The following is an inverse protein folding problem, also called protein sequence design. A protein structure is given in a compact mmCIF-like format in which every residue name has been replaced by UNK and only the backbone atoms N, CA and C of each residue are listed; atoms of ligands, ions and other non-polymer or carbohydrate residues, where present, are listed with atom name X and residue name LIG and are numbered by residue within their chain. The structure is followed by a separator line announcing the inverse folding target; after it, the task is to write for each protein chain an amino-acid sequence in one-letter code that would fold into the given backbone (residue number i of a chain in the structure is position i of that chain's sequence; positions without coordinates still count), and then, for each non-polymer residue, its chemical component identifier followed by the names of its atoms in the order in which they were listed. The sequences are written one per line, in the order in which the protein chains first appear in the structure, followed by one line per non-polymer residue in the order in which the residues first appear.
data_IF_873065838233
#
_entry.id   IF_873065838233
#
_cell.length_a   1.000
_cell.length_b   1.000
_cell.length_c   1.000
_cell.angle_alpha   90.00
_cell.angle_beta   90.00
_cell.angle_gamma   90.00
#
_symmetry.space_group_name_H-M   'P 1'
#
loop_
_entity.id
_entity.type
_entity.pdbx_description
1 polymer ?
#
# COMPACT_ATOMS: atom_id res chain seq x y z
N UNK A 1 12.31 5.67 -25.45
CA UNK A 1 11.34 4.58 -25.95
C UNK A 1 10.74 3.75 -24.72
N UNK A 2 11.56 3.30 -24.12
CA UNK A 2 10.95 1.94 -23.03
C UNK A 2 10.19 3.41 -21.80
N UNK A 3 10.42 4.81 -21.30
CA UNK A 3 10.58 5.13 -20.05
C UNK A 3 8.74 5.92 -21.07
N UNK A 4 8.87 6.28 -22.42
CA UNK A 4 7.46 6.59 -23.05
C UNK A 4 6.17 6.04 -22.78
N UNK A 5 6.41 4.88 -23.24
CA UNK A 5 5.75 4.02 -22.91
C UNK A 5 5.04 2.99 -21.51
N UNK A 6 5.67 3.11 -20.70
CA UNK A 6 5.63 3.11 -19.04
C UNK A 6 5.10 4.38 -19.03
N UNK A 7 5.29 5.58 -18.73
CA UNK A 7 4.68 7.01 -18.60
C UNK A 7 3.56 7.47 -18.97
N UNK A 8 3.20 6.77 -20.52
CA UNK A 8 1.76 6.83 -20.71
C UNK A 8 1.11 5.61 -20.26
N UNK A 9 1.23 4.60 -20.00
CA UNK A 9 0.56 3.71 -19.39
C UNK A 9 -0.07 4.38 -17.77
N UNK A 10 0.89 4.75 -17.75
CA UNK A 10 0.43 5.16 -15.74
C UNK A 10 -0.37 6.61 -15.94
N UNK A 11 0.19 7.35 -17.21
CA UNK A 11 -0.92 8.42 -17.67
C UNK A 11 -2.66 7.43 -17.98
N UNK A 12 -2.54 7.05 -18.86
CA UNK A 12 -3.77 6.38 -19.23
C UNK A 12 -5.01 5.93 -17.80
N UNK A 13 -4.11 4.82 -17.10
CA UNK A 13 -4.33 4.53 -16.06
C UNK A 13 -5.04 5.66 -14.92
N UNK A 14 -3.55 6.51 -14.44
CA UNK A 14 -4.43 7.42 -13.89
C UNK A 14 -5.90 8.34 -14.45
N UNK A 15 -5.76 8.85 -15.24
CA UNK A 15 -7.12 9.18 -16.29
C UNK A 15 -7.88 8.96 -16.26
N UNK A 16 -7.79 7.38 -16.95
CA UNK A 16 -9.12 6.57 -16.49
C UNK A 16 -9.62 5.94 -14.77
N UNK A 17 -9.02 6.46 -14.15
CA UNK A 17 -9.35 6.05 -12.59
C UNK A 17 -10.22 7.31 -12.01
N UNK A 18 -9.95 8.82 -12.92
CA UNK A 18 -10.56 9.89 -12.69
C UNK A 18 -11.49 9.81 -12.72
N UNK A 19 -11.87 9.50 -14.13
CA UNK A 19 -12.95 9.32 -15.14
C UNK A 19 -13.82 8.63 -14.52
N UNK A 20 -13.53 7.52 -14.54
CA UNK A 20 -14.12 6.63 -13.88
C UNK A 20 -15.11 6.40 -12.41
N UNK A 21 -14.04 7.21 -11.49
CA UNK A 21 -14.41 7.63 -10.28
C UNK A 21 -15.70 8.61 -10.22
N UNK A 22 -15.17 9.97 -11.12
CA UNK A 22 -16.03 10.65 -11.14
C UNK A 22 -17.98 9.93 -11.36
N UNK A 23 -17.65 9.31 -12.36
CA UNK A 23 -18.74 8.51 -13.28
C UNK A 23 -19.74 8.23 -12.11
N UNK A 24 -18.72 7.36 -11.44
CA UNK A 24 -19.29 6.21 -10.15
C UNK A 24 -20.19 7.42 -9.29
N UNK A 25 -19.17 8.01 -9.09
CA UNK A 25 -20.27 9.02 -7.51
C UNK A 25 -21.09 10.06 -7.77
N UNK A 26 -21.06 10.11 -9.36
CA UNK A 26 -22.24 11.28 -9.85
C UNK A 26 -23.08 10.46 -10.28
N UNK A 27 -23.26 9.13 -11.05
CA UNK A 27 -24.15 8.20 -11.00
C UNK A 27 -25.00 7.69 -9.98
N UNK A 28 -23.91 7.05 -8.79
CA UNK A 28 -24.33 6.69 -7.63
C UNK A 28 -25.34 7.59 -7.08
N UNK A 29 -24.85 8.68 -6.50
CA UNK A 29 -25.63 10.01 -6.12
C UNK A 29 -27.07 10.56 -6.52
N UNK A 30 -27.40 10.38 -7.96
CA UNK A 30 -28.12 10.94 -8.88
C UNK A 30 -29.21 9.78 -8.43
N UNK A 31 -28.99 8.33 -8.78
CA UNK A 31 -29.88 7.10 -8.44
C UNK A 31 -29.48 6.76 -7.14
N UNK A 32 -28.98 6.74 -6.37
CA UNK A 32 -29.10 6.21 -4.60
C UNK A 32 -28.77 5.24 -4.92
N UNK A 33 -27.51 4.47 -5.35
CA UNK A 33 -26.89 3.62 -5.55
C UNK A 33 -25.84 3.81 -4.23
N UNK A 34 -25.86 2.80 -3.17
CA UNK A 34 -24.91 2.86 -2.32
C UNK A 34 -24.03 2.53 -2.48
N UNK A 35 -24.06 0.69 -3.45
CA UNK A 35 -22.88 0.33 -3.65
C UNK A 35 -21.85 0.84 -5.12
N UNK A 36 -22.64 1.55 -5.81
CA UNK A 36 -21.95 2.29 -6.34
C UNK A 36 -20.98 3.75 -6.16
N UNK A 37 -21.63 3.88 -5.16
CA UNK A 37 -20.83 5.21 -4.50
C UNK A 37 -19.93 4.55 -3.53
N UNK A 38 -19.53 3.60 -3.28
CA UNK A 38 -18.72 2.45 -2.19
C UNK A 38 -17.81 1.99 -3.17
N UNK A 39 -17.89 2.12 -4.23
CA UNK A 39 -17.41 1.42 -5.22
C UNK A 39 -16.27 2.92 -6.14
N UNK A 40 -17.45 3.78 -6.13
CA UNK A 40 -16.44 5.52 -6.44
C UNK A 40 -15.63 5.86 -5.48
N UNK A 41 -16.02 5.90 -4.70
CA UNK A 41 -14.60 5.97 -3.22
C UNK A 41 -13.98 5.50 -2.88
N UNK A 42 -13.64 4.18 -3.25
CA UNK A 42 -12.64 3.41 -3.54
C UNK A 42 -11.66 3.54 -4.34
N UNK A 43 -12.22 3.99 -5.52
CA UNK A 43 -11.65 4.37 -6.70
C UNK A 43 -10.89 5.80 -6.91
N UNK A 44 -11.67 6.14 -5.99
CA UNK A 44 -10.95 7.74 -5.48
C UNK A 44 -9.84 7.84 -4.14
N UNK A 45 -10.30 6.88 -3.50
CA UNK A 45 -9.39 6.49 -2.59
C UNK A 45 -7.65 5.94 -3.66
N UNK A 46 -7.76 5.53 -4.45
CA UNK A 46 -6.90 5.22 -4.93
C UNK A 46 -6.01 6.12 -5.81
N UNK A 47 -6.97 7.40 -6.45
CA UNK A 47 -6.56 8.16 -7.12
C UNK A 47 -5.81 9.60 -5.85
N UNK A 48 -6.28 9.76 -5.09
CA UNK A 48 -5.82 10.41 -3.55
C UNK A 48 -4.23 9.70 -3.33
N UNK A 49 -4.57 8.66 -3.02
CA UNK A 49 -3.09 7.71 -2.73
C UNK A 49 -1.88 7.48 -3.59
N UNK A 50 -1.99 7.88 -4.84
CA UNK A 50 -1.26 8.04 -5.91
C UNK A 50 -0.89 9.11 -5.77
N UNK A 51 -1.55 10.35 -5.66
CA UNK A 51 -1.50 11.74 -5.68
C UNK A 51 -0.55 11.98 -4.58
N UNK A 52 -0.87 11.59 -3.31
CA UNK A 52 -0.28 11.54 -2.12
C UNK A 52 1.29 10.75 -2.04
N UNK A 53 1.31 9.47 -2.52
CA UNK A 53 2.42 8.96 -3.00
C UNK A 53 3.52 9.80 -3.63
N UNK A 54 3.16 10.48 -4.96
CA UNK A 54 3.69 11.21 -5.60
C UNK A 54 4.27 12.49 -5.17
N UNK A 55 3.37 13.05 -4.21
CA UNK A 55 3.96 14.29 -3.35
C UNK A 55 4.92 13.88 -2.29
N UNK A 56 4.31 12.87 -1.64
CA UNK A 56 5.34 12.74 -1.02
C UNK A 56 6.69 12.20 -0.67
N UNK A 57 6.47 11.30 -2.00
CA UNK A 57 8.11 10.96 -2.81
C UNK A 57 8.84 11.60 -3.22
N UNK A 58 8.43 13.06 -3.96
CA UNK A 58 9.37 14.48 -3.89
C UNK A 58 10.01 15.26 -2.22
N UNK A 59 8.81 14.75 -1.45
CA UNK A 59 9.55 15.20 0.00
C UNK A 59 10.46 14.06 0.22
N UNK A 60 10.51 12.73 0.52
CA UNK A 60 11.12 11.77 0.83
C UNK A 60 12.32 11.77 0.36
N UNK A 61 12.54 12.15 -0.96
CA UNK A 61 13.53 12.64 -1.87
C UNK A 61 14.72 13.08 -1.48
N UNK A 62 13.95 14.39 -0.58
CA UNK A 62 15.59 15.29 -0.18
C UNK A 62 16.39 14.53 0.56
N UNK A 63 17.51 14.65 0.61
CA UNK A 63 18.78 14.80 1.22
C UNK A 63 18.14 14.79 3.14
N UNK A 64 19.23 14.68 3.71
CA UNK A 64 19.09 14.93 5.39
C UNK A 64 19.98 16.18 5.38
N UNK A 65 19.31 16.99 6.19
CA UNK A 65 19.44 18.67 6.12
C UNK A 65 19.57 18.44 7.85
N UNK A 66 19.55 19.80 8.49
CA UNK A 66 20.00 20.15 9.91
C UNK A 66 18.67 19.89 10.73
N UNK A 67 17.66 20.06 10.16
CA UNK A 67 16.00 19.87 10.93
C UNK A 67 16.01 18.28 10.92
N UNK A 68 16.34 17.45 9.95
CA UNK A 68 15.90 15.82 9.55
C UNK A 68 17.49 15.45 9.78
N UNK A 69 18.03 15.13 10.27
CA UNK A 69 19.69 14.64 10.11
C UNK A 69 19.56 13.25 9.35
N UNK A 70 18.35 12.17 10.09
CA UNK A 70 18.60 10.87 9.30
C UNK A 70 17.32 10.97 7.69
N UNK A 71 17.25 12.07 6.79
CA UNK A 71 16.38 12.29 6.02
C UNK A 71 14.86 12.61 5.83
N UNK A 72 14.26 12.74 5.18
CA UNK A 72 12.84 13.14 4.93
C UNK A 72 12.20 11.81 4.52
N UNK A 73 12.89 10.48 4.72
CA UNK A 73 11.93 9.46 4.65
C UNK A 73 10.45 9.06 4.75
N UNK A 74 10.02 9.47 6.26
CA UNK A 74 9.20 9.48 6.71
C UNK A 74 8.04 10.27 6.26
N UNK A 75 8.19 10.91 5.59
CA UNK A 75 7.19 11.67 4.76
C UNK A 75 6.20 11.21 3.90
N UNK A 76 6.86 9.89 3.18
CA UNK A 76 6.24 8.61 2.46
C UNK A 76 5.42 7.83 3.30
N UNK A 77 5.56 7.55 4.16
CA UNK A 77 4.59 6.99 5.91
C UNK A 77 3.56 7.83 6.05
N UNK A 78 4.19 9.48 6.56
CA UNK A 78 2.61 9.94 6.83
C UNK A 78 1.87 10.22 5.41
N UNK A 79 2.31 10.71 4.45
CA UNK A 79 1.27 10.59 3.19
C UNK A 79 0.33 9.48 3.41
N UNK A 80 1.07 8.04 3.70
CA UNK A 80 0.27 6.68 3.24
C UNK A 80 -1.27 6.93 4.92
N UNK A 81 -0.53 7.52 5.55
CA UNK A 81 -1.45 7.14 6.83
C UNK A 81 -2.38 8.56 6.99
N UNK A 82 -2.11 9.44 6.02
CA UNK A 82 -3.56 10.51 5.97
C UNK A 82 -4.41 9.56 4.78
N UNK A 83 -4.04 9.36 4.04
CA UNK A 83 -4.88 8.44 3.14
C UNK A 83 -5.30 7.34 3.55
N UNK A 84 -4.92 6.91 4.57
CA UNK A 84 -5.56 5.18 5.59
C UNK A 84 -7.01 6.02 6.16
N UNK A 85 -6.31 7.34 6.76
CA UNK A 85 -7.40 8.54 8.09
C UNK A 85 -8.78 8.67 6.72
N UNK A 86 -8.34 8.97 5.51
CA UNK A 86 -9.56 9.28 4.77
C UNK A 86 -10.05 8.33 4.09
N UNK A 87 -9.83 7.33 4.09
CA UNK A 87 -10.13 6.00 3.23
C UNK A 87 -11.28 5.68 4.76
N UNK A 88 -10.63 5.48 6.06
CA UNK A 88 -11.49 4.50 6.93
C UNK A 88 -12.89 5.53 7.24
N UNK A 89 -12.78 7.12 6.92
CA UNK A 89 -13.78 8.17 7.31
C UNK A 89 -14.85 7.63 6.16
N UNK A 90 -14.88 7.97 5.22
CA UNK A 90 -15.42 7.18 3.98
C UNK A 90 -15.88 5.85 4.21
N UNK A 91 -15.25 4.73 4.03
CA UNK A 91 -15.64 3.76 4.66
C UNK A 91 -17.05 3.52 5.40
N UNK A 92 -16.82 4.30 6.91
CA UNK A 92 -17.59 4.46 7.91
C UNK A 92 -19.00 5.35 7.06
N UNK A 93 -18.92 6.56 6.76
CA UNK A 93 -19.97 6.76 5.69
C UNK A 93 -20.52 6.28 4.97
N UNK A 94 -19.86 5.71 3.99
CA UNK A 94 -20.99 4.05 3.10
C UNK A 94 -21.14 2.90 4.02
N UNK A 95 -20.88 2.76 5.09
CA UNK A 95 -21.11 1.98 5.82
C UNK A 95 -22.56 2.39 6.74
N UNK A 96 -22.37 3.52 6.93
CA UNK A 96 -23.71 4.16 7.93
C UNK A 96 -24.98 4.18 6.82
N UNK A 97 -24.87 4.73 5.58
CA UNK A 97 -25.56 5.19 4.62
C UNK A 97 -26.49 3.80 4.29
N UNK A 98 -25.36 3.06 3.77
CA UNK A 98 -25.81 1.52 3.60
C UNK A 98 -26.57 0.60 4.52
N UNK A 99 -26.41 0.89 5.90
CA UNK A 99 -27.24 0.36 6.72
C UNK A 99 -28.38 0.83 7.20
N UNK A 100 -28.52 2.39 6.50
CA UNK A 100 -29.83 3.59 7.23
C UNK A 100 -30.69 2.69 5.44
N UNK A 101 -30.14 2.73 4.12
CA UNK A 101 -31.01 2.63 3.18
C UNK A 101 -31.61 0.73 3.72
N UNK A 102 -30.62 0.21 4.56
CA UNK A 102 -31.51 -1.09 4.88
C UNK A 102 -33.29 -0.99 5.57
N UNK A 103 -33.29 0.29 6.51
CA UNK A 103 -34.52 0.47 7.00
C UNK A 103 -35.86 1.30 6.32
N UNK A 104 -35.26 1.99 5.34
CA UNK A 104 -35.71 2.40 4.62
C UNK A 104 -36.73 1.53 3.17
N UNK A 105 -38.03 2.11 2.66
CA UNK A 105 -38.64 0.97 1.71
C UNK A 105 -37.44 1.31 0.66
N UNK A 106 -37.12 -0.05 0.08
CA UNK A 106 -35.95 -0.34 -1.04
C UNK A 106 -36.14 0.33 -2.17
N UNK A 107 -35.19 0.65 -2.19
CA UNK A 107 -35.27 2.43 -3.30
C UNK A 107 -35.23 1.59 -4.67
N UNK A 108 -35.65 2.09 -5.68
CA UNK A 108 -35.96 1.62 -6.88
C UNK A 108 -34.52 1.24 -7.49
N UNK A 109 -34.03 -0.32 -7.77
CA UNK A 109 -32.77 -0.34 -8.46
C UNK A 109 -32.83 0.42 -9.96
N UNK A 110 -31.93 1.20 -10.28
CA UNK A 110 -32.17 2.24 -11.74
C UNK A 110 -30.93 1.41 -12.29
N UNK A 111 -31.43 0.94 -14.08
CA UNK A 111 -30.45 0.45 -15.14
C UNK A 111 -29.47 1.33 -15.44
N UNK A 112 -29.70 2.19 -15.12
CA UNK A 112 -28.33 3.52 -15.17
C UNK A 112 -26.84 3.29 -14.10
N UNK A 113 -27.53 2.40 -13.31
CA UNK A 113 -26.32 2.41 -12.06
C UNK A 113 -26.01 0.95 -12.60
N UNK A 114 -26.97 0.26 -12.61
CA UNK A 114 -26.22 -1.13 -13.51
C UNK A 114 -25.38 -0.85 -14.50
N UNK A 115 -25.80 -0.30 -15.68
CA UNK A 115 -24.87 0.38 -16.57
C UNK A 115 -23.44 0.54 -16.34
N UNK A 116 -23.53 1.75 -15.15
CA UNK A 116 -22.54 2.57 -15.21
C UNK A 116 -21.48 0.92 -14.62
N UNK A 117 -21.87 0.31 -13.41
CA UNK A 117 -21.32 -0.24 -12.96
C UNK A 117 -20.36 -1.43 -13.71
N UNK A 118 -21.37 -2.32 -14.67
CA UNK A 118 -20.89 -2.87 -16.07
C UNK A 118 -19.99 -2.62 -16.79
N UNK A 119 -20.01 -0.62 -16.97
CA UNK A 119 -19.25 -0.03 -18.10
C UNK A 119 -17.55 0.08 -17.12
N UNK A 120 -17.87 0.54 -15.49
CA UNK A 120 -16.35 0.30 -14.77
C UNK A 120 -15.78 -0.92 -14.74
N UNK A 121 -16.33 -2.53 -14.20
CA UNK A 121 -16.24 -3.64 -14.40
C UNK A 121 -15.61 -3.82 -15.63
N UNK A 122 -15.94 -3.27 -17.19
CA UNK A 122 -15.00 -4.16 -18.12
C UNK A 122 -13.69 -2.98 -18.40
N UNK A 123 -14.08 -1.93 -18.22
CA UNK A 123 -13.18 -0.66 -18.21
C UNK A 123 -11.66 -1.20 -17.62
N UNK A 124 -11.86 -1.49 -15.78
CA UNK A 124 -10.76 -1.97 -15.50
C UNK A 124 -10.15 -3.40 -15.94
N UNK A 125 -11.14 -3.89 -16.20
CA UNK A 125 -10.59 -5.43 -16.53
C UNK A 125 -10.20 -5.01 -18.02
N UNK A 126 -10.10 -4.13 -18.89
CA UNK A 126 -9.26 -3.82 -20.07
C UNK A 126 -7.91 -2.94 -20.08
N UNK A 127 -7.76 -2.16 -18.59
CA UNK A 127 -6.87 -1.50 -18.10
C UNK A 127 -6.12 -2.30 -17.24
N UNK A 128 -6.67 -3.74 -16.79
CA UNK A 128 -5.63 -5.07 -15.95
C UNK A 128 -4.88 -5.74 -17.38
N UNK A 129 -5.57 -5.57 -18.55
CA UNK A 129 -5.14 -6.53 -19.20
C UNK A 129 -3.58 -5.53 -20.23
N UNK A 130 -4.23 -4.21 -20.22
CA UNK A 130 -3.47 -3.63 -20.74
C UNK A 130 -1.89 -2.91 -20.45
N UNK A 131 -2.28 -2.33 -18.48
CA UNK A 131 -0.86 -2.32 -17.78
C UNK A 131 0.10 -3.32 -17.41
N UNK A 132 -0.64 -4.62 -17.43
CA UNK A 132 -0.29 -6.00 -17.68
C UNK A 132 1.04 -6.71 -18.77
N UNK A 133 0.39 -6.64 -19.51
CA UNK A 133 0.59 -6.80 -21.20
C UNK A 133 2.29 -5.72 -21.21
N UNK A 134 1.56 -4.23 -21.04
CA UNK A 134 2.96 -3.13 -20.69
C UNK A 134 3.67 -3.65 -20.14
N UNK A 135 3.21 -4.27 -18.82
CA UNK A 135 4.53 -4.26 -17.72
C UNK A 135 4.98 -5.37 -17.73
N UNK A 136 4.73 -6.07 -18.27
CA UNK A 136 5.73 -7.26 -18.61
C UNK A 136 6.64 -7.29 -19.72
N UNK A 137 6.38 -6.23 -21.02
CA UNK A 137 6.91 -5.69 -22.12
C UNK A 137 8.24 -5.11 -21.56
N UNK A 138 7.70 -4.85 -20.37
CA UNK A 138 8.85 -3.53 -20.09
C UNK A 138 9.54 -3.77 -18.72
N UNK A 139 9.58 -5.26 -18.31
CA UNK A 139 10.10 -5.76 -17.71
C UNK A 139 9.66 -4.77 -15.80
N UNK A 140 9.08 -4.37 -15.84
CA UNK A 140 8.65 -2.64 -14.79
C UNK A 140 7.77 -3.69 -13.55
N UNK A 141 8.27 -3.86 -12.42
CA UNK A 141 7.89 -4.00 -11.34
C UNK A 141 6.65 -3.32 -10.89
N UNK A 142 7.05 -2.02 -11.05
CA UNK A 142 5.96 -0.96 -10.98
C UNK A 142 4.73 -0.85 -11.69
N UNK A 143 4.72 -1.13 -12.91
CA UNK A 143 3.72 -0.88 -13.77
C UNK A 143 2.95 -2.50 -13.40
N UNK A 144 2.99 -3.22 -13.25
CA UNK A 144 2.41 -4.87 -12.72
C UNK A 144 2.16 -4.75 -11.62
N UNK A 145 2.91 -3.80 -10.37
CA UNK A 145 1.91 -3.43 -9.20
C UNK A 145 0.63 -2.59 -9.72
N UNK A 146 0.71 -1.75 -10.34
CA UNK A 146 -0.46 -0.78 -11.18
C UNK A 146 -1.51 -1.85 -11.68
N UNK A 147 -0.91 -3.18 -12.34
CA UNK A 147 -2.41 -3.76 -13.12
C UNK A 147 -2.85 -4.66 -11.86
N UNK A 148 -1.70 -5.19 -10.86
CA UNK A 148 -2.47 -6.23 -9.70
C UNK A 148 -3.89 -5.20 -8.75
N UNK A 149 -3.39 -3.76 -8.93
CA UNK A 149 -4.32 -2.80 -8.18
C UNK A 149 -5.06 -2.94 -9.08
N UNK A 150 -5.60 -3.18 -10.46
CA UNK A 150 -6.52 -2.60 -11.15
C UNK A 150 -7.41 -3.56 -11.16
N UNK A 151 -6.95 -5.04 -10.68
CA UNK A 151 -7.52 -6.52 -10.55
C UNK A 151 -8.24 -6.38 -9.61
N UNK A 152 -7.86 -6.14 -8.75
CA UNK A 152 -8.80 -5.58 -7.16
C UNK A 152 -9.65 -5.12 -6.94
N UNK A 153 -9.91 -3.64 -8.10
CA UNK A 153 -10.59 -3.28 -8.52
C UNK A 153 -12.18 -4.06 -9.60
N UNK A 154 -11.30 -5.22 -10.22
CA UNK A 154 -11.90 -5.71 -11.32
C UNK A 154 -13.51 -5.97 -10.07
N UNK A 155 -12.30 -7.27 -9.04
CA UNK A 155 -13.34 -7.75 -8.07
C UNK A 155 -14.31 -6.99 -7.72
N UNK A 156 -13.92 -5.97 -6.85
CA UNK A 156 -15.10 -5.16 -6.29
C UNK A 156 -15.66 -4.43 -7.44
N UNK A 157 -15.79 -4.07 -8.33
CA UNK A 157 -16.74 -3.63 -9.26
C UNK A 157 -17.74 -5.28 -10.06
N UNK A 158 -17.05 -6.37 -9.68
CA UNK A 158 -17.86 -7.33 -9.85
C UNK A 158 -19.16 -7.81 -8.49
N UNK A 159 -18.36 -7.47 -7.39
CA UNK A 159 -18.90 -7.40 -6.28
C UNK A 159 -20.55 -6.19 -6.57
N UNK A 160 -19.69 -5.16 -6.88
CA UNK A 160 -20.86 -3.93 -7.27
C UNK A 160 -21.97 -4.13 -8.15
N UNK A 161 -21.81 -4.88 -9.52
CA UNK A 161 -22.51 -5.07 -10.50
C UNK A 161 -23.57 -6.26 -10.19
N UNK A 162 -22.87 -7.51 -9.33
CA UNK A 162 -23.55 -8.37 -8.88
C UNK A 162 -24.41 -7.69 -8.00
N UNK A 163 -24.15 -6.89 -6.87
CA UNK A 163 -25.18 -6.33 -5.97
C UNK A 163 -26.22 -5.34 -6.99
N UNK A 164 -26.10 -4.51 -7.64
CA UNK A 164 -27.25 -3.85 -8.25
C UNK A 164 -27.90 -4.82 -9.13
N UNK A 165 -27.42 -5.94 -10.11
CA UNK A 165 -28.24 -7.01 -10.85
C UNK A 165 -28.54 -7.99 -10.04
N UNK A 166 -28.46 -7.86 -8.86
CA UNK A 166 -29.96 -9.02 -8.00
C UNK A 166 -30.88 -7.23 -7.18
N UNK A 167 -30.71 -6.69 -7.31
CA UNK A 167 -31.58 -5.38 -6.92
C UNK A 167 -32.56 -5.28 -7.60
N UNK A 168 -32.14 -5.74 -9.46
CA UNK A 168 -32.86 -5.24 -10.56
C UNK A 168 -33.94 -6.28 -11.13
N UNK A 169 -33.15 -7.63 -10.52
CA UNK A 169 -34.16 -9.07 -10.91
C UNK A 169 -35.02 -8.99 -9.40
N UNK A 170 -35.02 -8.39 -8.65
CA UNK A 170 -35.77 -8.66 -7.31
C UNK A 170 -36.90 -7.76 -7.50
N UNK A 171 -36.98 -6.28 -8.38
CA UNK A 171 -37.76 -5.50 -8.28
C UNK A 171 -38.61 -6.27 -9.76
N UNK A 172 -38.20 -6.51 -10.98
CA UNK A 172 -38.47 -7.39 -12.26
C UNK A 172 -39.23 -8.93 -11.74
N UNK A 173 -39.30 -9.41 -10.64
CA UNK A 173 -39.82 -10.56 -10.70
C UNK A 173 -40.36 -10.60 -9.18
N UNK A 174 -40.76 -9.43 -8.46
CA UNK A 174 -41.31 -9.34 -7.28
C UNK A 174 -40.98 -9.71 -6.06
N UNK A 175 -39.75 -10.41 -6.42
CA UNK A 175 -38.68 -10.92 -5.11
C UNK A 175 -38.40 -9.56 -3.93
N UNK A 176 -39.29 -9.14 -2.55
CA UNK A 176 -39.00 -8.07 -2.29
C UNK A 176 -37.66 -8.00 -0.96
N UNK A 177 -37.12 -9.23 -1.07
CA UNK A 177 -35.51 -9.40 -0.22
C UNK A 177 -34.56 -9.22 -1.34
N UNK A 178 -34.89 -9.29 -2.43
CA UNK A 178 -33.44 -8.81 -3.49
C UNK A 178 -33.04 -7.50 -3.72
N UNK A 179 -34.57 -6.80 -3.81
CA UNK A 179 -34.41 -4.82 -3.93
C UNK A 179 -33.29 -4.57 -2.45
N UNK A 180 -32.99 -4.92 -1.41
CA UNK A 180 -31.84 -4.69 -0.54
C UNK A 180 -30.52 -5.23 -0.98
N UNK A 181 -30.19 -5.71 -2.57
CA UNK A 181 -29.14 -6.20 -3.28
C UNK A 181 -28.01 -5.28 -2.44
N UNK A 182 -28.37 -3.83 -3.64
CA UNK A 182 -26.99 -2.55 -3.04
C UNK A 182 -26.76 -2.14 -1.90
N UNK A 183 -27.76 -2.07 -0.88
CA UNK A 183 -27.44 -1.71 0.40
C UNK A 183 -26.64 -2.75 0.79
N UNK A 184 -26.47 -3.83 0.49
CA UNK A 184 -26.23 -5.20 1.08
C UNK A 184 -24.53 -5.31 0.76
N UNK A 185 -24.35 -5.04 -0.76
CA UNK A 185 -23.38 -4.91 -1.44
C UNK A 185 -22.18 -3.89 -1.02
N UNK A 186 -23.26 -2.63 -0.59
CA UNK A 186 -22.55 -1.12 -0.07
C UNK A 186 -21.80 -1.54 0.88
N UNK A 187 -22.56 -2.24 2.07
CA UNK A 187 -22.07 -2.67 3.56
C UNK A 187 -20.47 -3.45 3.44
N UNK A 188 -20.93 -5.02 2.36
CA UNK A 188 -19.86 -5.83 1.68
C UNK A 188 -18.46 -4.70 1.46
N UNK A 189 -19.04 -3.68 0.13
CA UNK A 189 -17.77 -3.31 -0.20
C UNK A 189 -17.01 -2.14 0.98
N UNK A 190 -17.88 -1.27 1.87
CA UNK A 190 -17.36 -0.71 2.87
C UNK A 190 -16.41 -1.48 4.42
N UNK A 191 -17.04 -2.99 4.59
CA UNK A 191 -15.99 -3.89 5.17
C UNK A 191 -14.83 -3.83 4.66
N UNK A 192 -14.82 -4.12 2.96
CA UNK A 192 -13.53 -4.61 2.40
C UNK A 192 -12.58 -2.82 2.16
N UNK A 193 -12.82 -1.61 2.42
CA UNK A 193 -12.76 -0.35 1.92
C UNK A 193 -11.90 0.25 3.90
N UNK A 194 -12.75 -0.74 4.84
CA UNK A 194 -12.37 0.09 5.64
C UNK A 194 -11.01 -1.23 6.40
N UNK A 195 -10.98 -2.50 6.11
CA UNK A 195 -9.91 -3.17 6.44
C UNK A 195 -8.66 -2.85 5.58
N UNK A 196 -8.72 -2.83 4.54
CA UNK A 196 -7.47 -2.23 3.40
C UNK A 196 -7.09 -0.93 4.38
N UNK A 197 -8.17 0.33 4.69
CA UNK A 197 -7.56 1.60 5.68
C UNK A 197 -7.01 1.35 6.85
N UNK A 198 -7.53 0.23 7.64
CA UNK A 198 -7.00 -0.25 8.67
C UNK A 198 -5.33 -0.74 8.57
N UNK A 199 -5.50 -1.95 7.64
CA UNK A 199 -3.84 -2.31 7.14
C UNK A 199 -2.77 -1.27 6.79
N UNK A 200 -2.92 -0.60 5.55
CA UNK A 200 -2.31 0.78 5.24
C UNK A 200 -2.51 1.61 6.93
N UNK A 201 -3.64 1.74 7.70
CA UNK A 201 -3.05 2.65 8.71
C UNK A 201 -2.35 1.71 9.95
N UNK A 202 -2.26 0.95 10.21
CA UNK A 202 -1.55 0.17 11.15
C UNK A 202 0.15 0.05 10.56
N UNK A 203 0.19 -0.44 8.95
CA UNK A 203 1.60 -0.34 8.43
C UNK A 203 2.39 0.87 8.96
N UNK A 204 1.57 1.85 8.36
CA UNK A 204 1.98 3.54 8.38
C UNK A 204 2.57 3.31 10.01
N UNK A 205 1.13 3.18 10.79
CA UNK A 205 1.34 3.34 12.33
C UNK A 205 2.71 2.86 12.50
N UNK A 206 2.93 2.05 11.90
CA UNK A 206 3.99 0.86 12.78
C UNK A 206 5.25 1.20 12.41
N UNK A 207 5.65 2.05 11.35
CA UNK A 207 6.87 2.51 10.32
C UNK A 207 7.21 3.68 11.74
N UNK A 208 5.83 4.39 11.83
CA UNK A 208 6.13 6.04 12.55
C UNK A 208 7.06 5.64 13.92
N UNK A 209 6.66 4.81 14.39
CA UNK A 209 7.23 3.91 15.80
C UNK A 209 8.24 3.09 15.80
N UNK A 210 8.99 3.16 14.32
CA UNK A 210 9.76 2.47 14.23
C UNK A 210 9.89 0.76 14.61
N UNK A 211 8.84 0.05 14.08
CA UNK A 211 8.58 -1.16 13.80
C UNK A 211 9.87 -1.86 13.44
N UNK A 212 10.13 -2.92 14.16
CA UNK A 212 11.29 -3.48 13.35
C UNK A 212 11.09 -4.11 11.78
N UNK A 213 12.24 -4.47 11.22
CA UNK A 213 12.07 -5.44 9.73
C UNK A 213 11.40 -6.51 10.21
N UNK A 214 10.88 -7.41 9.14
CA UNK A 214 10.54 -8.98 9.59
C UNK A 214 11.86 -9.55 10.25
N UNK A 215 11.09 -10.63 10.88
CA UNK A 215 12.62 -11.40 11.45
C UNK A 215 13.30 -12.59 10.41
N UNK A 216 12.18 -12.78 9.12
CA UNK A 216 12.95 -12.88 8.25
C UNK A 216 14.43 -12.03 7.52
N UNK A 217 14.07 -10.93 7.51
CA UNK A 217 15.20 -9.66 7.27
C UNK A 217 16.23 -9.65 8.25
N UNK A 218 16.04 -9.59 9.53
CA UNK A 218 16.75 -9.61 10.50
C UNK A 218 17.47 -10.77 10.57
N UNK A 219 17.62 -12.19 10.19
CA UNK A 219 18.15 -12.98 10.91
C UNK A 219 19.10 -13.22 8.73
N UNK A 220 18.37 -12.66 7.94
CA UNK A 220 18.95 -12.18 6.64
C UNK A 220 20.74 -11.41 7.16
N UNK A 221 20.09 -10.36 7.35
CA UNK A 221 21.38 -9.28 8.30
C UNK A 221 22.61 -9.95 9.55
N UNK A 222 21.70 -10.74 9.94
CA UNK A 222 22.76 -11.60 11.30
C UNK A 222 23.27 -12.28 10.30
N UNK A 223 23.02 -13.28 9.59
CA UNK A 223 23.42 -14.37 8.48
C UNK A 223 24.69 -13.87 8.06
N UNK A 224 24.61 -12.71 7.37
CA UNK A 224 25.76 -11.66 6.77
C UNK A 224 26.67 -11.35 7.24
N UNK A 225 26.55 -10.51 9.12
CA UNK A 225 26.91 -10.30 10.30
C UNK A 225 28.01 -11.40 10.65
N UNK A 226 27.42 -12.78 10.74
CA UNK A 226 28.00 -13.85 11.16
C UNK A 226 28.96 -14.41 10.72
N UNK A 227 29.07 -14.17 9.19
CA UNK A 227 29.83 -14.89 8.02
C UNK A 227 31.33 -13.14 7.65
N UNK A 228 31.62 -13.08 9.18
CA UNK A 228 33.06 -11.93 8.84
C UNK A 228 33.22 -13.01 10.18
N UNK A 229 34.37 -13.18 10.14
CA UNK A 229 35.52 -14.21 10.91
C UNK A 229 35.76 -13.29 12.33
N UNK A 230 35.67 -12.24 12.22
CA UNK A 230 36.21 -11.22 13.49
C UNK A 230 35.17 -11.31 14.22
N UNK A 231 33.91 -11.08 13.89
CA UNK A 231 32.63 -11.29 14.84
C UNK A 231 33.00 -12.67 15.59
N UNK A 232 32.59 -12.13 17.14
CA UNK A 232 32.85 -13.60 18.40
C UNK A 232 31.21 -13.88 18.54
N UNK A 233 30.12 -12.30 18.89
CA UNK A 233 28.59 -12.12 19.00
C UNK A 233 28.09 -11.17 18.86
N UNK A 234 26.64 -11.19 18.04
CA UNK A 234 26.03 -10.13 18.37
C UNK A 234 25.11 -9.97 19.31
N UNK A 235 25.54 -9.16 20.39
CA UNK A 235 24.69 -8.42 21.24
C UNK A 235 23.66 -8.01 21.17
N UNK A 236 23.34 -7.10 20.24
CA UNK A 236 22.29 -6.62 19.39
C UNK A 236 22.23 -6.37 18.20
N UNK A 237 20.97 -6.69 17.58
CA UNK A 237 20.88 -6.25 15.97
C UNK A 237 19.08 -5.58 15.83
N UNK A 238 18.96 -4.47 15.41
CA UNK A 238 18.29 -3.73 15.01
C UNK A 238 17.81 -3.54 13.96
N UNK A 239 16.68 -3.29 12.97
CA UNK A 239 16.78 -2.64 12.02
C UNK A 239 15.28 -1.82 11.66
N UNK A 240 15.23 -0.59 11.47
CA UNK A 240 13.71 -0.36 11.07
C UNK A 240 13.84 0.38 9.84
N UNK A 241 12.16 0.42 9.14
CA UNK A 241 11.92 1.36 8.43
C UNK A 241 11.99 2.78 8.44
N UNK A 242 12.44 3.44 7.38
CA UNK A 242 12.46 4.71 7.31
C UNK A 242 11.99 5.77 6.41
N UNK A 243 10.41 5.17 5.71
CA UNK A 243 9.99 5.30 4.27
C UNK A 243 10.58 4.53 3.71
N UNK A 244 11.41 4.74 2.67
CA UNK A 244 11.58 3.52 1.20
C UNK A 244 13.27 2.75 1.47
N UNK A 245 13.59 3.65 2.66
CA UNK A 245 15.00 2.95 3.27
C UNK A 245 14.82 2.10 4.28
N UNK A 246 16.00 1.73 4.85
CA UNK A 246 16.03 0.75 6.05
C UNK A 246 17.29 1.26 6.86
N UNK A 247 17.49 1.43 8.30
CA UNK A 247 18.22 1.22 8.91
C UNK A 247 18.74 0.82 9.47
N UNK A 248 20.26 0.19 10.42
CA UNK A 248 19.96 -0.70 10.82
C UNK A 248 21.52 -0.42 11.65
N UNK A 249 21.19 -0.54 13.34
CA UNK A 249 21.95 -0.36 14.57
C UNK A 249 22.60 -1.92 14.79
N UNK A 250 23.51 -2.33 14.84
CA UNK A 250 24.36 -3.46 15.33
C UNK A 250 25.36 -3.53 16.76
N UNK A 251 25.12 -4.13 17.55
CA UNK A 251 26.00 -3.87 18.39
C UNK A 251 26.75 -5.65 18.58
N UNK A 252 28.25 -5.93 18.14
CA UNK A 252 28.73 -6.67 18.22
C UNK A 252 29.91 -6.98 18.84
N UNK A 253 30.16 -7.81 19.25
CA UNK A 253 31.87 -8.53 19.87
C UNK A 253 32.47 -8.70 19.21
N UNK A 254 33.89 -8.11 19.50
CA UNK A 254 34.88 -8.29 18.74
C UNK A 254 36.01 -8.66 19.86
N UNK A 255 37.59 -9.14 19.03
CA UNK A 255 38.55 -9.41 20.36
C UNK A 255 38.94 -8.02 20.61
N UNK A 256 38.91 -8.12 22.10
CA UNK A 256 39.47 -7.06 22.87
C UNK A 256 40.92 -6.63 22.26
N UNK A 257 41.81 -7.03 22.47
CA UNK A 257 42.87 -7.06 21.53
C UNK A 257 43.04 -6.22 20.40
N UNK A 258 42.38 -5.89 19.28
CA UNK A 258 42.26 -5.44 18.84
C UNK A 258 42.04 -3.92 18.85
N UNK A 259 43.23 -3.15 17.76
CA UNK A 259 43.21 -1.46 17.44
C UNK A 259 41.90 -1.19 17.00
N UNK A 260 41.89 -0.20 17.16
CA UNK A 260 41.04 0.50 16.77
C UNK A 260 40.68 0.91 15.37
N UNK A 261 42.06 1.18 14.74
CA UNK A 261 41.95 0.73 13.18
C UNK A 261 41.39 -0.53 12.34
N UNK A 262 41.90 -1.56 13.19
CA UNK A 262 41.34 -2.70 13.04
C UNK A 262 39.89 -3.11 12.98
N UNK A 263 39.18 -2.21 14.13
CA UNK A 263 37.64 -2.08 14.12
C UNK A 263 36.92 -2.03 13.43
N UNK A 264 38.05 -0.41 13.24
CA UNK A 264 37.10 0.41 11.76
C UNK A 264 37.13 -0.21 10.97
N UNK A 265 37.99 -1.14 10.74
CA UNK A 265 37.73 -1.87 8.96
C UNK A 265 36.87 -2.89 8.96
N UNK A 266 36.71 -3.69 10.50
CA UNK A 266 35.63 -4.50 10.72
C UNK A 266 34.10 -4.15 10.05
N UNK A 267 33.84 -2.69 10.86
CA UNK A 267 33.06 -2.10 10.63
C UNK A 267 32.08 -1.44 8.68
N UNK A 268 33.32 -1.26 8.81
CA UNK A 268 33.34 -0.79 7.20
C UNK A 268 33.58 -2.09 6.70
N UNK A 269 33.77 -3.13 6.82
CA UNK A 269 33.56 -4.60 5.50
C UNK A 269 32.46 -4.48 6.25
N UNK A 270 31.68 -4.88 7.00
CA UNK A 270 30.33 -4.98 7.48
C UNK A 270 29.07 -4.23 6.73
N UNK A 271 29.23 -2.94 7.23
CA UNK A 271 28.46 -1.96 6.24
C UNK A 271 28.28 -2.18 4.58
N UNK A 272 29.59 -2.28 4.38
CA UNK A 272 29.66 -2.78 2.68
C UNK A 272 28.80 -4.25 2.24
N UNK A 273 29.33 -5.04 3.10
CA UNK A 273 28.58 -6.44 2.89
C UNK A 273 27.01 -6.57 2.77
N UNK A 274 26.99 -5.28 4.08
CA UNK A 274 24.87 -5.79 4.25
C UNK A 274 24.71 -4.87 2.70
N UNK A 275 24.98 -3.39 2.77
CA UNK A 275 24.92 -2.56 1.74
C UNK A 275 25.05 -3.23 0.44
N UNK A 276 25.71 -4.09 -0.13
CA UNK A 276 25.69 -4.68 -1.27
C UNK A 276 24.49 -5.76 -1.34
N UNK A 277 24.08 -6.46 -0.79
CA UNK A 277 23.21 -7.46 -0.35
C UNK A 277 22.11 -7.16 -0.54
N UNK A 278 21.75 -5.87 0.21
CA UNK A 278 20.20 -4.96 0.15
C UNK A 278 20.51 -3.57 -0.10
N UNK A 279 20.04 -2.76 -0.97
CA UNK A 279 20.14 -2.09 -1.86
C UNK A 279 19.10 -1.22 -1.28
N UNK A 280 18.20 -1.66 -0.55
CA UNK A 280 16.94 -1.16 0.25
C UNK A 280 17.67 -0.05 1.87
N UNK A 281 18.72 -0.77 1.98
CA UNK A 281 19.79 -0.51 3.32
C UNK A 281 20.41 0.68 3.00
N UNK A 282 20.15 1.76 3.47
CA UNK A 282 21.28 3.62 3.14
C UNK A 282 21.65 3.70 4.72
N UNK A 283 21.86 3.46 5.84
CA UNK A 283 23.00 3.48 6.92
C UNK A 283 22.65 2.32 7.82
N UNK A 284 23.81 1.73 7.91
CA UNK A 284 24.39 0.76 8.80
C UNK A 284 25.19 1.34 9.79
N UNK A 285 24.50 1.47 11.59
CA UNK A 285 25.42 1.84 13.09
C UNK A 285 26.08 0.72 13.51
N UNK A 286 27.71 0.53 13.49
CA UNK A 286 28.01 -0.68 14.23
C UNK A 286 28.51 -0.12 15.33
N UNK A 287 28.43 -0.45 16.78
CA UNK A 287 29.11 -0.88 17.62
C UNK A 287 29.52 -1.94 17.74
N UNK A 288 30.87 -2.08 18.54
CA UNK A 288 32.04 -2.73 18.57
C UNK A 288 31.75 -2.91 20.26
N UNK A 289 32.00 -4.08 20.95
CA UNK A 289 32.02 -4.22 22.18
C UNK A 289 33.17 -5.60 22.00
N UNK A 290 34.41 -5.12 23.46
CA UNK A 290 35.22 -6.16 23.68
C UNK A 290 34.51 -7.68 24.43
N UNK A 291 34.99 -8.23 23.50
CA UNK A 291 34.94 -9.96 23.68
C UNK A 291 36.42 -10.47 24.15
N UNK A 292 35.95 -11.17 25.67
CA UNK A 292 36.99 -11.63 26.22
C UNK A 292 36.72 -13.34 26.39
N UNK A 293 37.69 -14.47 26.17
CA UNK A 293 37.28 -15.71 26.09
C UNK A 293 36.82 -16.26 27.61
N UNK A 294 37.10 -15.70 28.68
CA UNK A 294 36.57 -16.09 29.94
C UNK A 294 35.53 -15.30 30.08
N UNK A 295 34.91 -14.81 29.03
CA UNK A 295 32.97 -13.90 29.24
C UNK A 295 32.09 -15.07 29.33
N UNK A 296 31.91 -16.30 28.75
CA UNK A 296 31.18 -17.15 28.45
C UNK A 296 30.64 -17.99 29.95
#
# INVERSE_FOLDING_TARGET
MKNTASMLAIWISLASNIVLTAIKIIVGLLFNSQVLIADGIHNAGDVIATATAYSSMRVSSKPADVDHPYGHGKAEVLGAFIVAIILAGAAVYIGYHSIHALFEPAGEAHVIAFIAAVISLIWKQVLYVYTMRVGRKMNSKGLIATAYDHLADVYASIAASVGIGLALLGDHFGYGFLAYGDPVAGIIVSILVLKLAYEMGQDSFGILMERSVSSTQIEEYASLIRSVPEIKRIDRLRAREHGHYILIDARLGVSGTLTIQEGHDIIRGIKHKIQSAHSDVDEVLVHLNPWYKEST
#
